data_IF_849226741737
#
_entry.id   IF_849226741737
#
_cell.length_a   1.000
_cell.length_b   1.000
_cell.length_c   1.000
_cell.angle_alpha   90.00
_cell.angle_beta   90.00
_cell.angle_gamma   90.00
#
_symmetry.space_group_name_H-M   'P 1'
#
loop_
_entity.id
_entity.type
_entity.pdbx_description
1 polymer ?
#
# COMPACT_ATOMS: atom_id res chain seq x y z
N UNK A 1 1.76 40.49 -0.87
CA UNK A 1 0.69 39.30 -1.40
C UNK A 1 1.05 38.53 -2.56
N UNK A 2 2.19 38.98 -3.49
CA UNK A 2 2.94 38.04 -4.46
C UNK A 2 3.60 36.89 -3.18
N UNK A 3 5.07 37.15 -2.85
CA UNK A 3 5.29 36.62 -2.04
C UNK A 3 5.03 35.86 -1.17
N UNK A 4 3.76 35.82 -0.39
CA UNK A 4 2.91 35.15 0.54
C UNK A 4 2.40 34.19 -0.40
N UNK A 5 2.17 34.01 -1.79
CA UNK A 5 0.92 33.71 -2.28
C UNK A 5 2.43 32.53 -3.37
N UNK A 6 3.02 32.94 -3.88
CA UNK A 6 4.66 32.19 -3.48
C UNK A 6 5.10 30.84 -2.84
N UNK A 7 5.03 31.59 -1.72
CA UNK A 7 5.72 30.52 -0.22
C UNK A 7 4.31 29.57 -0.10
N UNK A 8 2.84 29.86 -0.13
CA UNK A 8 1.96 28.84 -0.18
C UNK A 8 2.09 28.14 -1.17
N UNK A 9 2.31 28.03 -2.29
CA UNK A 9 2.10 27.31 -3.64
C UNK A 9 3.68 26.42 -3.81
N UNK A 10 4.67 26.85 -2.95
CA UNK A 10 5.80 26.14 -2.74
C UNK A 10 5.58 25.15 -1.56
N UNK A 11 5.14 25.28 -0.57
CA UNK A 11 5.13 24.66 0.59
C UNK A 11 3.87 23.67 0.44
N UNK A 12 2.88 23.39 -0.62
CA UNK A 12 2.14 22.76 -0.92
C UNK A 12 2.79 22.24 -2.11
N UNK A 13 3.59 22.45 -2.68
CA UNK A 13 4.22 21.75 -3.60
C UNK A 13 5.03 20.46 -3.04
N UNK A 14 5.69 20.65 -1.81
CA UNK A 14 6.29 19.82 -1.33
C UNK A 14 5.76 18.87 -0.49
N UNK A 15 3.99 19.29 0.17
CA UNK A 15 3.44 18.10 0.62
C UNK A 15 3.15 17.18 0.13
N UNK A 16 3.44 17.02 -1.57
CA UNK A 16 2.91 16.44 -2.61
C UNK A 16 3.94 14.80 -2.89
N UNK A 17 4.49 14.20 -1.43
CA UNK A 17 4.69 12.71 -1.73
C UNK A 17 4.25 12.02 -2.55
N UNK A 18 4.52 11.52 -3.71
CA UNK A 18 4.38 10.16 -4.02
C UNK A 18 3.72 9.33 -3.03
N UNK A 19 2.92 8.81 -2.52
CA UNK A 19 2.38 7.60 -1.88
C UNK A 19 2.96 6.35 -2.94
N UNK A 20 3.38 6.10 -2.46
CA UNK A 20 4.37 4.86 -2.75
C UNK A 20 3.15 3.49 -2.37
N UNK A 21 2.90 2.65 -3.40
CA UNK A 21 1.72 1.67 -3.37
C UNK A 21 2.10 0.71 -4.43
N UNK A 22 2.16 -0.59 -3.17
CA UNK A 22 1.72 -2.00 -4.13
C UNK A 22 0.14 -1.87 -4.87
N UNK A 23 0.62 -2.96 -5.75
CA UNK A 23 -0.81 -3.61 -6.20
C UNK A 23 -1.08 -4.87 -5.52
N UNK A 24 -2.70 -5.15 -4.82
CA UNK A 24 -2.83 -6.27 -4.65
C UNK A 24 -3.84 -7.38 -5.67
N UNK A 25 -3.73 -8.20 -6.60
CA UNK A 25 -4.59 -8.72 -7.20
C UNK A 25 -5.47 -9.86 -6.82
N UNK A 26 -6.50 -10.15 -6.38
CA UNK A 26 -7.45 -10.78 -5.93
C UNK A 26 -8.41 -11.58 -7.33
N UNK A 27 -8.34 -12.93 -7.40
CA UNK A 27 -9.61 -13.49 -8.19
C UNK A 27 -10.27 -14.66 -6.94
N UNK A 28 -11.36 -14.73 -7.72
CA UNK A 28 -12.67 -15.89 -7.04
C UNK A 28 -13.50 -16.40 -8.23
N UNK A 29 -14.15 -18.04 -7.81
CA UNK A 29 -14.93 -18.54 -8.21
C UNK A 29 -16.08 -17.93 -8.50
N UNK A 30 -16.39 -17.68 -9.40
CA UNK A 30 -17.66 -17.27 -10.16
C UNK A 30 -19.32 -17.99 -9.24
N UNK A 31 -19.95 -17.69 -8.79
CA UNK A 31 -21.17 -18.05 -8.17
C UNK A 31 -22.11 -18.56 -9.35
N UNK A 32 -23.28 -19.42 -8.88
CA UNK A 32 -24.25 -20.32 -9.58
C UNK A 32 -25.33 -20.05 -8.32
N UNK A 33 -26.38 -19.55 -8.52
CA UNK A 33 -26.60 -18.64 -10.02
C UNK A 33 -25.77 -17.34 -9.95
N UNK A 34 -25.67 -16.86 -10.88
CA UNK A 34 -24.91 -15.43 -10.99
C UNK A 34 -25.50 -14.65 -10.57
N UNK A 35 -24.59 -13.68 -9.55
CA UNK A 35 -25.23 -12.12 -8.40
C UNK A 35 -25.18 -11.17 -9.22
N UNK A 36 -25.66 -10.26 -8.85
CA UNK A 36 -25.40 -8.97 -9.94
C UNK A 36 -24.37 -7.90 -9.65
N UNK A 37 -23.43 -9.01 -8.87
CA UNK A 37 -21.80 -8.28 -8.43
C UNK A 37 -21.34 -9.12 -7.22
N UNK A 38 -19.97 -8.50 -6.89
CA UNK A 38 -19.51 -8.78 -5.85
C UNK A 38 -18.51 -7.72 -5.48
N UNK A 39 -18.39 -7.25 -4.06
CA UNK A 39 -17.56 -6.56 -3.30
C UNK A 39 -16.36 -7.28 -2.52
N UNK A 40 -15.44 -6.44 -2.66
CA UNK A 40 -14.13 -7.01 -1.81
C UNK A 40 -13.89 -6.16 -0.63
N UNK A 41 -13.97 -6.36 0.28
CA UNK A 41 -13.37 -5.78 1.90
C UNK A 41 -12.24 -6.12 2.32
N UNK A 42 -11.66 -5.07 2.81
CA UNK A 42 -10.39 -5.34 3.37
C UNK A 42 -10.22 -5.01 4.80
N UNK A 43 -9.25 -4.95 5.98
CA UNK A 43 -8.68 -4.69 6.80
C UNK A 43 -7.57 -5.14 7.15
N UNK A 44 -7.12 -4.01 8.19
CA UNK A 44 -5.49 -4.43 8.70
C UNK A 44 -5.48 -5.53 10.17
N UNK A 45 -4.23 -6.11 10.10
CA UNK A 45 -4.19 -6.57 11.40
C UNK A 45 -4.75 -6.47 12.40
N UNK A 46 -5.52 -6.94 13.33
CA UNK A 46 -6.52 -6.79 14.64
C UNK A 46 -7.29 -5.46 14.65
N UNK A 47 -7.60 -5.18 13.16
CA UNK A 47 -9.33 -4.54 13.06
C UNK A 47 -10.12 -5.28 12.36
N UNK A 48 -11.20 -4.43 12.57
CA UNK A 48 -12.32 -5.41 12.07
C UNK A 48 -12.55 -5.11 10.66
N UNK A 49 -13.87 -5.82 10.04
CA UNK A 49 -14.19 -5.55 8.37
C UNK A 49 -15.02 -3.97 8.72
N UNK A 50 -14.94 -3.00 7.79
CA UNK A 50 -16.12 -1.92 7.39
C UNK A 50 -16.95 -2.30 6.29
N UNK A 51 -17.76 -3.25 6.48
CA UNK A 51 -18.41 -3.44 5.49
C UNK A 51 -19.63 -2.51 4.60
N UNK A 52 -19.59 -0.92 5.25
CA UNK A 52 -20.10 -0.05 4.36
C UNK A 52 -19.21 0.58 3.77
N UNK A 53 -17.92 0.22 3.78
CA UNK A 53 -17.01 0.53 2.65
C UNK A 53 -16.19 -0.62 1.66
N UNK A 54 -16.25 -1.09 0.61
CA UNK A 54 -15.96 -1.85 -0.07
C UNK A 54 -14.77 -1.36 -0.81
N UNK A 55 -13.45 -2.20 -0.80
CA UNK A 55 -12.28 -1.52 -1.50
C UNK A 55 -12.45 -1.79 -3.05
N UNK A 56 -13.45 -2.66 -3.28
CA UNK A 56 -13.60 -2.97 -4.70
C UNK A 56 -15.20 -3.27 -4.84
N UNK A 57 -15.87 -2.63 -5.71
CA UNK A 57 -17.25 -3.69 -6.40
C UNK A 57 -17.09 -3.15 -7.90
N UNK A 58 -17.85 -4.59 -8.59
CA UNK A 58 -18.11 -4.73 -10.10
C UNK A 58 -18.61 -6.10 -9.93
N UNK A 59 -19.31 -6.78 -11.44
CA UNK A 59 -19.60 -7.72 -11.91
C UNK A 59 -18.32 -8.94 -12.49
N UNK A 60 -16.86 -8.48 -12.26
CA UNK A 60 -15.62 -9.54 -12.61
C UNK A 60 -15.29 -10.24 -10.94
N UNK A 61 -14.58 -11.12 -11.90
CA UNK A 61 -14.80 -12.48 -10.87
C UNK A 61 -12.76 -12.02 -10.32
N UNK A 62 -12.38 -11.25 -10.77
CA UNK A 62 -10.90 -10.68 -10.55
C UNK A 62 -11.05 -8.80 -10.26
N UNK A 63 -10.12 -8.66 -9.46
CA UNK A 63 -9.76 -7.33 -8.78
C UNK A 63 -8.35 -7.10 -8.58
N UNK A 64 -8.18 -5.58 -8.91
CA UNK A 64 -6.88 -5.09 -7.83
C UNK A 64 -7.18 -4.00 -7.57
N UNK A 65 -6.82 -3.93 -6.31
CA UNK A 65 -6.67 -2.92 -5.21
C UNK A 65 -4.99 -1.98 -5.41
N UNK A 66 -5.39 -1.08 -4.57
CA UNK A 66 -4.17 -0.30 -4.33
C UNK A 66 -3.66 -0.14 -2.67
N UNK A 67 -2.88 -0.61 -2.47
CA UNK A 67 -2.18 -0.70 -0.98
C UNK A 67 -0.72 0.02 -0.41
N UNK A 68 -0.35 0.62 0.85
CA UNK A 68 0.47 0.97 1.22
C UNK A 68 1.60 -0.48 1.09
N UNK A 69 2.68 -0.10 0.62
CA UNK A 69 3.77 -0.88 0.41
C UNK A 69 4.19 -1.35 2.03
N UNK A 70 4.43 -2.70 2.55
CA UNK A 70 4.75 -3.12 3.31
C UNK A 70 3.83 -3.43 4.27
N UNK A 71 2.55 -3.35 3.58
CA UNK A 71 0.87 -3.28 4.34
C UNK A 71 0.90 -4.89 4.57
N UNK A 72 0.72 -5.47 5.66
CA UNK A 72 -0.27 -6.81 5.68
C UNK A 72 -1.76 -6.20 5.76
N UNK A 73 -2.33 -7.12 4.85
CA UNK A 73 -4.00 -6.89 4.62
C UNK A 73 -4.69 -7.94 3.98
N UNK A 74 -6.16 -7.90 4.86
CA UNK A 74 -6.92 -9.20 4.70
C UNK A 74 -7.46 -8.78 3.86
N UNK A 75 -8.72 -9.89 3.34
CA UNK A 75 -9.42 -9.54 2.24
C UNK A 75 -10.60 -10.72 2.32
N UNK A 76 -11.76 -10.23 1.98
CA UNK A 76 -13.02 -11.14 1.81
C UNK A 76 -14.05 -10.45 0.34
N UNK A 77 -14.24 -11.49 -0.05
CA UNK A 77 -15.04 -10.98 -1.20
C UNK A 77 -16.96 -11.70 -0.69
N UNK A 78 -17.40 -10.71 -1.04
CA UNK A 78 -19.55 -10.66 -1.08
C UNK A 78 -19.65 -10.96 -2.08
N UNK A 79 -20.67 -11.52 -2.58
CA UNK A 79 -21.96 -11.78 -3.71
C UNK A 79 -22.75 -10.99 -3.05
N UNK A 80 -23.13 -10.29 -4.20
CA UNK A 80 -24.54 -9.14 -4.15
C UNK A 80 -25.69 -9.09 -4.71
N UNK A 81 -26.69 -8.96 -4.88
CA UNK A 81 -28.14 -9.44 -5.70
C UNK A 81 -28.93 -8.02 -5.34
N UNK A 82 -29.22 -7.52 -6.69
CA UNK A 82 -30.18 -6.32 -6.30
C UNK A 82 -31.32 -6.37 -7.18
N UNK A 83 -31.91 -6.14 -6.41
CA UNK A 83 -34.03 -6.36 -6.68
C UNK A 83 -33.84 -5.70 -7.78
N UNK A 84 -34.43 -5.01 -9.25
CA UNK A 84 -34.43 -4.23 -10.25
C UNK A 84 -35.91 -3.56 -9.80
N UNK A 85 -36.96 -4.65 -8.93
CA UNK A 85 -38.41 -3.61 -8.83
C UNK A 85 -37.89 -3.14 -7.36
N UNK A 86 -37.22 -3.14 -6.23
CA UNK A 86 -37.39 -3.05 -4.97
C UNK A 86 -35.76 -2.07 -4.56
N UNK A 87 -34.88 -1.95 -5.55
CA UNK A 87 -34.02 -1.07 -5.29
C UNK A 87 -33.03 -1.89 -4.12
N UNK A 88 -33.49 -2.84 -3.58
CA UNK A 88 -32.57 -3.35 -2.25
C UNK A 88 -31.70 -3.66 -3.09
N UNK A 89 -30.28 -4.41 -2.35
CA UNK A 89 -29.25 -5.01 -2.24
C UNK A 89 -29.51 -6.09 -0.83
N UNK A 90 -28.85 -6.90 -1.33
CA UNK A 90 -28.59 -8.00 0.14
C UNK A 90 -27.40 -8.88 -0.37
N UNK A 91 -26.84 -9.34 0.68
CA UNK A 91 -25.11 -9.45 0.32
C UNK A 91 -25.02 -11.12 0.69
N UNK A 92 -24.04 -11.46 0.87
CA UNK A 92 -23.76 -13.07 0.83
C UNK A 92 -23.41 -12.93 2.51
N UNK A 93 -22.83 -14.05 3.18
CA UNK A 93 -21.65 -13.55 4.10
C UNK A 93 -20.14 -13.73 3.45
N UNK A 94 -19.11 -13.42 4.34
CA UNK A 94 -17.94 -13.66 3.76
C UNK A 94 -17.45 -15.12 2.82
N UNK A 95 -16.63 -14.99 2.44
CA UNK A 95 -15.81 -15.80 1.14
C UNK A 95 -14.43 -16.59 2.52
N UNK A 96 -13.80 -17.46 2.05
CA UNK A 96 -12.46 -17.51 3.14
C UNK A 96 -12.18 -16.06 3.20
N UNK A 97 -11.07 -15.74 4.24
CA UNK A 97 -10.20 -14.91 3.77
C UNK A 97 -8.95 -15.08 3.37
N UNK A 98 -8.12 -14.20 2.90
CA UNK A 98 -6.93 -14.28 2.45
C UNK A 98 -6.47 -12.94 2.77
N UNK A 99 -5.01 -13.51 2.91
CA UNK A 99 -4.12 -12.63 3.48
C UNK A 99 -2.94 -12.19 2.50
N UNK A 100 -2.26 -10.95 2.11
CA UNK A 100 -1.57 -9.98 1.14
C UNK A 100 -0.20 -9.34 2.10
N UNK A 101 0.71 -9.58 2.14
CA UNK A 101 2.10 -8.62 2.38
C UNK A 101 2.70 -8.23 1.62
N UNK A 102 2.62 -6.99 1.11
CA UNK A 102 3.05 -6.47 -0.07
C UNK A 102 4.48 -6.23 -0.07
N UNK A 103 5.55 -5.58 -0.79
CA UNK A 103 6.88 -5.97 -0.53
C UNK A 103 7.24 -4.64 0.54
N UNK A 104 8.46 -4.21 1.24
CA UNK A 104 8.71 -2.99 1.96
C UNK A 104 9.47 -2.13 1.11
N UNK A 105 8.96 -0.80 1.23
CA UNK A 105 10.04 -0.02 0.31
C UNK A 105 11.68 -0.19 0.64
N UNK A 106 11.95 0.02 -0.31
CA UNK A 106 13.86 -0.36 -0.56
C UNK A 106 14.50 0.93 0.21
N UNK A 107 15.16 0.69 1.06
CA UNK A 107 16.01 1.75 1.68
C UNK A 107 16.69 2.88 0.93
N UNK A 108 16.42 4.06 0.88
CA UNK A 108 17.29 4.78 -0.16
C UNK A 108 18.40 5.57 1.18
N UNK A 109 19.09 6.21 0.43
CA UNK A 109 20.80 6.72 0.77
C UNK A 109 21.44 6.09 1.48
N UNK A 110 21.51 4.67 0.81
CA UNK A 110 23.05 3.93 1.44
C UNK A 110 24.18 4.65 1.21
N UNK A 111 24.67 5.08 2.89
CA UNK A 111 25.94 5.88 2.60
C UNK A 111 27.24 4.81 3.86
N UNK A 112 28.56 4.45 2.80
CA UNK A 112 29.36 4.17 3.47
C UNK A 112 30.12 5.01 4.55
N UNK A 113 29.72 4.69 5.34
CA UNK A 113 30.65 5.15 7.10
C UNK A 113 31.96 5.43 7.44
N UNK A 114 32.48 4.06 7.10
CA UNK A 114 34.39 3.83 7.33
C UNK A 114 35.19 4.76 6.53
N UNK A 115 34.55 6.06 6.37
CA UNK A 115 35.37 6.62 5.40
C UNK A 115 36.41 7.55 6.36
N UNK A 116 36.23 7.81 7.38
CA UNK A 116 36.88 8.41 8.44
C UNK A 116 37.66 7.37 9.12
N UNK A 117 37.21 6.29 9.32
CA UNK A 117 38.02 5.21 10.16
C UNK A 117 39.79 4.86 9.08
N UNK A 118 39.39 4.97 7.57
CA UNK A 118 39.78 4.48 6.43
C UNK A 118 40.50 5.90 6.37
N UNK A 119 40.46 7.19 6.79
CA UNK A 119 41.15 8.26 6.69
C UNK A 119 42.14 8.25 7.45
N UNK A 120 41.86 7.64 8.57
CA UNK A 120 42.31 7.85 10.26
C UNK A 120 43.65 6.82 10.38
N UNK A 121 43.45 5.45 9.71
CA UNK A 121 44.18 4.61 9.54
C UNK A 121 45.40 4.88 8.65
N UNK A 122 44.73 5.73 7.42
CA UNK A 122 45.97 6.09 6.14
C UNK A 122 46.73 7.29 7.15
N UNK A 123 46.20 8.54 7.51
CA UNK A 123 47.40 8.97 8.51
C UNK A 123 48.29 8.66 9.53
N UNK A 124 47.39 7.79 10.22
CA UNK A 124 48.67 6.92 11.26
C UNK A 124 49.83 5.95 10.50
N UNK A 125 49.77 5.14 8.89
CA UNK A 125 50.68 4.56 8.20
C UNK A 125 51.57 5.60 7.87
N UNK A 126 51.08 6.69 7.32
CA UNK A 126 51.71 8.15 6.93
C UNK A 126 52.45 8.72 7.62
N UNK A 127 52.32 8.83 9.08
CA UNK A 127 53.01 9.11 10.29
C UNK A 127 53.96 7.98 10.36
N UNK A 128 53.84 6.96 10.73
CA UNK A 128 54.82 5.69 11.01
C UNK A 128 55.57 5.64 9.80
N UNK A 129 55.51 5.59 8.83
CA UNK A 129 56.77 5.73 7.75
C UNK A 129 57.75 6.59 7.54
N UNK A 130 57.16 8.13 7.83
CA UNK A 130 58.05 9.42 8.36
C UNK A 130 58.86 9.28 9.56
N UNK A 131 58.82 8.57 10.50
CA UNK A 131 59.55 8.20 11.46
C UNK A 131 60.98 7.08 11.13
N UNK A 132 60.50 6.24 9.94
CA UNK A 132 61.57 5.30 9.61
C UNK A 132 62.88 5.99 8.95
#
# INVERSE_FOLDING_TARGET
MKKRIALIVITALFLAMPAMAAQVTLAWDANSPAPTGYRIFTRQAGQQYDYTKPAWQGAATTCTVTVPDGAESFYVARAYVSGTATGKTEESGDSNEVVALTKPIAPKNLLLQAIDEIIQGLNTLKDAVGKM
#
